data_IF_053360520773
#
_entry.id   IF_053360520773
#
_cell.length_a   1.000
_cell.length_b   1.000
_cell.length_c   1.000
_cell.angle_alpha   90.00
_cell.angle_beta   90.00
_cell.angle_gamma   90.00
#
_symmetry.space_group_name_H-M   'P 1'
#
loop_
_entity.id
_entity.type
_entity.pdbx_description
1 polymer ?
#
# COMPACT_ATOMS: atom_id res chain seq x y z
N UNK A 1 5.71 39.81 4.29
CA UNK A 1 6.06 39.25 5.63
C UNK A 1 6.68 38.01 5.66
N UNK A 2 7.98 37.55 5.73
CA UNK A 2 8.38 35.95 5.54
C UNK A 2 7.51 35.50 6.82
N UNK A 3 6.50 34.15 6.41
CA UNK A 3 6.46 33.80 7.80
C UNK A 3 7.71 32.69 8.42
N UNK A 4 8.10 32.55 9.79
CA UNK A 4 8.94 31.98 10.03
C UNK A 4 8.19 30.75 10.08
N UNK A 5 9.06 29.98 9.07
CA UNK A 5 8.45 28.75 8.96
C UNK A 5 8.06 27.65 10.13
N UNK A 6 7.09 27.70 10.75
CA UNK A 6 6.46 27.04 11.81
C UNK A 6 6.31 25.26 11.31
N UNK A 7 7.18 24.81 11.64
CA UNK A 7 6.70 23.58 11.37
C UNK A 7 5.78 22.46 12.97
N UNK A 8 4.52 21.95 12.88
CA UNK A 8 3.40 21.21 13.23
C UNK A 8 3.45 19.82 13.63
N UNK A 9 4.12 19.22 14.28
CA UNK A 9 4.21 17.89 14.41
C UNK A 9 2.49 17.23 15.16
N UNK A 10 2.13 16.03 14.62
CA UNK A 10 0.74 16.00 15.01
C UNK A 10 1.09 14.38 15.07
N UNK A 11 0.48 13.89 16.29
CA UNK A 11 -0.04 12.65 16.82
C UNK A 11 -0.84 11.98 15.27
N UNK A 12 -0.70 11.28 14.73
CA UNK A 12 -1.07 10.54 13.55
C UNK A 12 -2.57 8.90 14.21
N UNK A 13 -1.85 8.63 15.76
CA UNK A 13 -2.54 7.34 16.37
C UNK A 13 -2.15 7.80 18.18
N UNK A 14 -3.05 7.44 18.73
CA UNK A 14 -3.08 7.26 20.55
C UNK A 14 -1.29 6.91 20.43
N UNK A 15 -0.79 7.28 21.33
CA UNK A 15 0.56 7.25 21.66
C UNK A 15 0.97 6.79 23.08
N UNK A 16 1.24 5.71 23.41
CA UNK A 16 2.25 5.48 24.77
C UNK A 16 3.09 6.13 25.23
N UNK A 17 3.74 6.31 27.06
CA UNK A 17 4.62 6.49 26.90
C UNK A 17 5.84 5.87 26.70
N UNK A 18 6.98 5.97 26.45
CA UNK A 18 7.98 5.29 25.70
C UNK A 18 7.86 4.68 24.32
N UNK A 19 6.54 5.23 23.62
CA UNK A 19 6.47 5.16 22.01
C UNK A 19 7.06 5.59 21.25
N UNK A 20 8.22 5.19 20.37
CA UNK A 20 8.94 5.92 19.67
C UNK A 20 8.25 6.76 18.60
N UNK A 21 8.48 8.11 18.66
CA UNK A 21 7.59 9.11 17.35
C UNK A 21 8.55 8.74 16.36
N UNK A 22 7.66 7.99 15.70
CA UNK A 22 7.79 7.70 13.92
C UNK A 22 7.42 9.04 13.15
N UNK A 23 8.07 9.01 11.99
CA UNK A 23 7.41 10.03 10.54
C UNK A 23 7.73 9.56 9.67
N UNK A 24 6.96 9.59 8.39
CA UNK A 24 7.82 9.36 6.52
C UNK A 24 8.38 10.18 6.32
N UNK A 25 10.04 9.90 5.89
CA UNK A 25 10.32 10.43 5.16
C UNK A 25 10.42 10.22 3.52
N UNK A 26 9.00 9.19 3.04
CA UNK A 26 9.12 9.10 1.34
C UNK A 26 7.56 9.35 1.30
N UNK A 27 7.02 9.28 0.03
CA UNK A 27 5.79 8.70 -0.20
C UNK A 27 5.18 7.46 -0.10
N UNK A 28 3.91 7.50 0.98
CA UNK A 28 3.78 6.06 2.04
C UNK A 28 2.84 5.53 0.69
N UNK A 29 2.61 6.05 -0.26
CA UNK A 29 1.54 5.24 -1.49
C UNK A 29 2.43 4.73 -2.87
N UNK A 30 3.72 4.82 -2.41
CA UNK A 30 4.82 4.04 -3.67
C UNK A 30 4.67 2.57 -3.19
N UNK A 31 5.17 1.64 -3.89
CA UNK A 31 5.11 0.13 -4.07
C UNK A 31 6.45 -0.22 -3.44
N UNK A 32 6.06 -1.14 -2.40
CA UNK A 32 6.99 -1.36 -1.32
C UNK A 32 8.77 -1.36 -1.87
N UNK A 33 9.56 -1.90 -3.16
CA UNK A 33 10.14 -1.67 -3.77
C UNK A 33 11.02 -0.50 -4.23
N UNK A 34 10.17 0.31 -4.35
CA UNK A 34 10.27 1.46 -4.48
C UNK A 34 10.27 2.44 -3.45
N UNK A 35 9.66 2.18 -1.83
CA UNK A 35 9.87 2.92 -0.62
C UNK A 35 11.37 2.17 -0.35
N UNK A 36 12.02 0.99 -0.25
CA UNK A 36 12.88 0.82 0.45
C UNK A 36 14.12 0.90 -0.49
N UNK A 37 14.15 1.16 -2.28
CA UNK A 37 14.89 2.10 -3.01
C UNK A 37 15.07 3.00 -2.65
N UNK A 38 14.14 4.00 -2.05
CA UNK A 38 14.34 5.40 -1.98
C UNK A 38 14.68 5.70 -0.35
N UNK A 39 14.23 5.01 0.44
CA UNK A 39 14.87 4.55 1.79
C UNK A 39 16.61 4.82 1.90
N UNK A 40 16.78 3.51 0.94
CA UNK A 40 18.57 3.16 0.71
C UNK A 40 19.12 4.14 0.23
N UNK A 41 18.51 4.68 -0.78
CA UNK A 41 19.83 5.24 -1.42
C UNK A 41 19.52 6.81 -1.04
N UNK A 42 18.68 7.34 -0.50
CA UNK A 42 18.50 8.82 -0.08
C UNK A 42 18.59 8.69 1.15
N UNK A 43 18.44 7.90 2.26
CA UNK A 43 19.02 7.62 4.02
C UNK A 43 19.48 6.67 4.13
N UNK A 44 19.87 5.87 3.60
CA UNK A 44 21.10 5.01 4.11
C UNK A 44 20.48 3.26 4.46
N UNK A 45 19.44 3.17 4.55
CA UNK A 45 19.10 2.08 5.28
C UNK A 45 17.88 1.50 5.02
N UNK A 46 17.69 0.45 4.93
CA UNK A 46 16.49 -0.95 5.01
C UNK A 46 15.27 -0.40 6.21
N UNK A 47 14.08 -0.51 5.34
CA UNK A 47 13.09 0.12 6.59
C UNK A 47 12.61 -1.49 6.31
N UNK A 48 12.33 -1.87 8.12
CA UNK A 48 11.65 -3.52 8.04
C UNK A 48 10.08 -2.84 9.05
N UNK A 49 9.88 -1.83 9.03
CA UNK A 49 8.50 -2.19 9.65
C UNK A 49 7.52 -2.97 9.26
N UNK A 50 6.49 -3.10 9.94
CA UNK A 50 5.50 -4.28 9.27
C UNK A 50 5.25 -4.43 7.99
N UNK A 51 4.52 -3.44 7.78
CA UNK A 51 4.04 -3.18 6.51
C UNK A 51 5.28 -3.65 4.96
N UNK A 52 6.52 -3.16 5.48
CA UNK A 52 7.99 -3.57 4.62
C UNK A 52 7.57 -5.23 4.40
N UNK A 53 7.75 -5.48 5.66
CA UNK A 53 7.78 -6.73 5.77
C UNK A 53 6.86 -7.82 5.29
N UNK A 54 5.65 -7.49 5.64
CA UNK A 54 4.53 -8.16 5.19
C UNK A 54 4.60 -8.11 3.63
N UNK A 55 4.55 -6.85 3.04
CA UNK A 55 4.25 -6.82 1.74
C UNK A 55 5.81 -7.96 0.74
N UNK A 56 7.04 -7.34 1.41
CA UNK A 56 8.00 -8.53 1.15
C UNK A 56 7.27 -9.60 0.90
N UNK A 57 6.82 -10.36 2.58
CA UNK A 57 6.13 -11.90 2.09
C UNK A 57 5.16 -12.18 0.84
N UNK A 58 4.16 -11.29 0.63
CA UNK A 58 2.90 -11.92 -0.14
C UNK A 58 3.60 -11.54 -1.57
N UNK A 59 5.27 -10.38 -1.98
CA UNK A 59 5.15 -10.44 -3.53
C UNK A 59 6.37 -11.44 -3.51
N UNK A 60 7.15 -12.13 -2.88
CA UNK A 60 8.29 -13.26 -2.71
C UNK A 60 7.01 -14.71 -2.78
N UNK A 61 5.98 -15.17 -2.57
CA UNK A 61 5.36 -15.87 -2.40
C UNK A 61 4.57 -16.17 -3.99
N UNK A 62 4.49 -15.22 -4.42
CA UNK A 62 4.51 -15.37 -6.01
C UNK A 62 5.33 -14.09 -6.79
N UNK A 63 6.55 -14.96 -7.39
CA UNK A 63 8.11 -13.75 -8.11
C UNK A 63 7.33 -13.42 -9.39
N UNK A 64 6.81 -13.90 -10.10
CA UNK A 64 6.22 -13.82 -10.90
C UNK A 64 5.59 -12.73 -11.42
N UNK A 65 4.29 -12.53 -10.26
CA UNK A 65 3.81 -11.21 -10.06
C UNK A 65 3.91 -10.38 -9.55
N UNK A 66 5.30 -10.56 -8.60
CA UNK A 66 6.38 -9.30 -8.52
C UNK A 66 6.69 -8.96 -9.44
N UNK A 67 7.46 -9.59 -10.35
CA UNK A 67 8.00 -9.26 -11.43
C UNK A 67 7.08 -8.51 -12.40
N UNK A 68 6.02 -8.93 -12.72
CA UNK A 68 5.44 -8.09 -13.32
C UNK A 68 4.65 -6.95 -12.59
N UNK A 69 4.25 -6.54 -11.37
CA UNK A 69 4.34 -5.60 -10.83
C UNK A 69 5.38 -4.66 -10.94
N UNK A 70 6.39 -4.79 -10.67
CA UNK A 70 7.74 -3.65 -10.88
C UNK A 70 7.76 -3.45 -12.14
N UNK A 71 7.60 -4.13 -13.22
CA UNK A 71 7.13 -3.59 -14.62
C UNK A 71 6.15 -2.64 -15.59
N UNK A 72 5.18 -2.95 -14.20
CA UNK A 72 4.07 -2.29 -14.64
C UNK A 72 4.54 -0.79 -13.87
N UNK A 73 5.25 -1.07 -12.87
CA UNK A 73 5.29 0.63 -12.28
C UNK A 73 6.40 1.61 -12.76
N UNK A 74 7.19 0.94 -13.41
CA UNK A 74 8.66 1.66 -14.60
C UNK A 74 7.58 1.96 -15.52
N UNK A 75 6.30 1.39 -15.77
CA UNK A 75 5.83 1.69 -17.14
C UNK A 75 4.74 2.62 -16.68
N UNK A 76 4.04 2.86 -15.60
CA UNK A 76 3.06 3.64 -14.98
C UNK A 76 3.79 5.54 -14.66
N UNK A 77 4.80 5.03 -14.20
CA UNK A 77 5.92 6.45 -13.57
C UNK A 77 6.35 7.25 -14.74
N UNK A 78 6.59 5.92 -15.62
CA UNK A 78 7.30 6.65 -16.94
C UNK A 78 6.30 8.24 -17.74
N UNK A 79 4.71 7.17 -17.97
CA UNK A 79 3.76 7.53 -18.17
C UNK A 79 3.53 8.93 -17.85
N UNK A 80 3.20 8.70 -16.21
CA UNK A 80 2.80 10.06 -15.68
C UNK A 80 3.92 11.24 -15.62
N UNK A 81 5.56 11.07 -16.02
CA UNK A 81 6.38 11.92 -16.53
C UNK A 81 6.58 12.53 -17.42
N UNK A 82 5.87 11.65 -18.27
CA UNK A 82 5.52 11.90 -19.95
C UNK A 82 4.41 13.20 -19.95
N UNK A 83 3.45 12.91 -18.62
CA UNK A 83 2.15 13.54 -19.06
C UNK A 83 0.94 13.02 -19.32
N UNK A 84 0.99 11.69 -20.34
CA UNK A 84 0.73 10.96 -21.39
C UNK A 84 -0.38 9.85 -20.60
N UNK A 85 -1.02 9.81 -19.71
CA UNK A 85 -1.86 8.85 -19.13
C UNK A 85 -3.22 8.66 -19.62
N UNK A 86 -3.84 8.53 -20.57
CA UNK A 86 -5.07 8.45 -20.98
C UNK A 86 -5.89 7.24 -19.45
N UNK A 87 -7.20 7.92 -19.41
CA UNK A 87 -8.01 7.38 -18.70
C UNK A 87 -8.58 5.98 -19.00
N UNK A 88 -8.50 5.58 -20.31
CA UNK A 88 -7.76 3.60 -20.29
C UNK A 88 -6.87 3.34 -20.02
N UNK A 89 -5.86 3.69 -20.36
CA UNK A 89 -4.76 3.47 -19.43
C UNK A 89 -4.46 3.25 -18.12
N UNK A 90 -4.94 4.23 -17.63
CA UNK A 90 -5.09 4.28 -16.28
C UNK A 90 -6.35 3.00 -15.71
N UNK A 91 -7.07 2.83 -16.41
CA UNK A 91 -7.93 1.88 -15.79
C UNK A 91 -7.44 0.43 -16.02
N UNK A 92 -6.84 0.18 -17.36
CA UNK A 92 -5.69 -0.73 -17.34
C UNK A 92 -4.74 -0.94 -16.55
N UNK A 93 -3.88 0.06 -16.25
CA UNK A 93 -3.27 -0.11 -14.74
C UNK A 93 -3.88 -0.68 -13.43
N UNK A 94 -4.80 -0.08 -13.55
CA UNK A 94 -5.64 -0.53 -12.18
C UNK A 94 -5.97 -1.87 -12.00
N UNK A 95 -6.41 -2.13 -13.24
CA UNK A 95 -7.22 -3.66 -13.26
C UNK A 95 -6.00 -4.45 -13.45
N UNK A 96 -5.02 -4.31 -13.98
CA UNK A 96 -4.01 -5.30 -14.40
C UNK A 96 -2.92 -5.51 -12.25
N UNK A 97 -3.03 -4.23 -11.68
CA UNK A 97 -2.35 -3.85 -10.43
C UNK A 97 -3.38 -5.33 -9.54
N UNK A 98 -4.64 -5.07 -9.82
CA UNK A 98 -5.48 -5.68 -9.13
C UNK A 98 -5.69 -7.25 -9.03
N UNK A 99 -5.39 -7.75 -10.35
CA UNK A 99 -5.49 -8.78 -10.68
C UNK A 99 -3.89 -9.65 -10.21
N UNK A 100 -2.72 -8.65 -9.98
CA UNK A 100 -1.34 -9.33 -9.84
C UNK A 100 -0.95 -9.59 -8.76
N UNK A 101 -2.26 -8.28 -8.01
CA UNK A 101 -2.38 -8.26 -6.19
C UNK A 101 -2.52 -9.50 -5.69
N UNK A 102 -4.11 -9.87 -6.46
CA UNK A 102 -4.99 -10.93 -6.14
C UNK A 102 -3.80 -12.14 -6.14
N UNK A 103 -3.18 -12.09 -6.75
CA UNK A 103 -2.08 -13.31 -7.46
C UNK A 103 -1.27 -13.72 -6.67
N UNK A 104 -0.58 -12.92 -5.99
CA UNK A 104 0.51 -12.51 -5.25
C UNK A 104 -0.21 -12.87 -3.77
N UNK A 105 -1.58 -12.27 -3.27
CA UNK A 105 -2.34 -12.69 -2.42
C UNK A 105 -2.77 -14.31 -2.24
N UNK A 106 -2.92 -15.24 -3.61
CA UNK A 106 -3.32 -16.27 -3.24
C UNK A 106 -2.48 -17.33 -2.75
N UNK A 107 -1.49 -16.80 -3.87
CA UNK A 107 0.13 -17.59 -3.25
C UNK A 107 0.66 -17.56 -2.34
N UNK A 108 0.52 -16.02 -1.07
CA UNK A 108 0.58 -15.83 0.15
C UNK A 108 0.47 -16.75 0.64
N UNK A 109 -1.58 -16.82 0.54
CA UNK A 109 -2.39 -17.80 1.75
C UNK A 109 -1.91 -19.26 1.54
N UNK A 110 -1.88 -19.73 0.25
CA UNK A 110 -1.47 -20.73 -0.04
C UNK A 110 -0.83 -21.70 1.05
N UNK A 111 0.47 -20.49 1.25
CA UNK A 111 1.82 -20.97 1.62
C UNK A 111 1.80 -20.31 3.10
N UNK A 112 0.72 -20.10 3.93
CA UNK A 112 0.75 -19.27 4.98
C UNK A 112 0.04 -20.12 5.99
N UNK A 113 0.78 -20.52 7.29
CA UNK A 113 -0.15 -21.14 7.78
C UNK A 113 -1.84 -20.10 8.73
N UNK A 114 -2.78 -20.41 8.98
CA UNK A 114 -3.74 -19.76 9.63
C UNK A 114 -2.98 -18.96 10.78
N UNK A 115 -1.83 -19.93 11.70
CA UNK A 115 -1.08 -19.09 13.05
C UNK A 115 -0.21 -17.95 12.33
N UNK A 116 0.49 -18.40 11.21
CA UNK A 116 1.24 -17.41 10.65
C UNK A 116 0.48 -15.71 10.12
N UNK A 117 -0.65 -16.06 9.57
CA UNK A 117 -1.36 -14.81 9.42
C UNK A 117 -1.92 -14.03 10.49
N UNK A 118 -2.58 -15.25 11.63
CA UNK A 118 -2.97 -14.05 12.88
C UNK A 118 -1.48 -13.70 13.51
N UNK A 119 -0.55 -14.23 13.24
CA UNK A 119 0.49 -13.44 14.13
C UNK A 119 0.78 -12.00 13.29
N UNK A 120 0.93 -12.39 12.57
CA UNK A 120 1.30 -10.71 11.16
C UNK A 120 0.48 -9.49 11.24
N UNK A 121 -1.23 -10.33 11.63
CA UNK A 121 -2.44 -9.54 11.06
C UNK A 121 -2.46 -9.19 12.70
N UNK A 122 -2.15 -9.26 13.50
CA UNK A 122 -2.01 -8.95 15.33
C UNK A 122 -0.70 -7.96 15.02
N UNK A 123 0.80 -8.07 14.28
CA UNK A 123 1.61 -7.39 14.36
C UNK A 123 1.29 -5.91 14.23
N UNK A 124 0.66 -6.07 12.91
CA UNK A 124 0.32 -5.23 11.98
C UNK A 124 -1.08 -4.10 12.72
N UNK A 125 -1.88 -4.98 13.26
CA UNK A 125 -3.10 -4.21 14.41
C UNK A 125 -2.17 -3.16 15.19
N UNK A 126 -1.30 -4.16 15.78
CA UNK A 126 -0.45 -3.62 16.72
C UNK A 126 0.10 -2.01 16.57
N UNK A 127 0.56 -2.18 15.07
CA UNK A 127 1.34 -1.39 14.48
C UNK A 127 0.61 -0.11 14.10
N UNK A 128 -0.60 -0.17 13.80
CA UNK A 128 -1.46 0.25 12.91
C UNK A 128 -2.72 0.88 13.85
N UNK A 129 -2.92 0.25 14.93
CA UNK A 129 -3.58 0.74 15.78
C UNK A 129 -5.41 0.52 15.54
N UNK A 130 -5.57 -0.17 14.93
CA UNK A 130 -7.33 -0.87 14.08
C UNK A 130 -7.93 -1.58 15.27
N UNK A 131 -8.80 -1.31 15.69
CA UNK A 131 -10.07 -2.07 16.87
C UNK A 131 -10.22 -3.61 16.21
N UNK A 132 -10.15 -4.39 16.73
CA UNK A 132 -10.64 -5.76 16.63
C UNK A 132 -12.16 -5.51 15.41
N UNK A 133 -11.72 -6.31 14.20
CA UNK A 133 -12.50 -6.98 13.35
C UNK A 133 -11.77 -8.55 12.85
N UNK A 134 -13.45 -9.38 13.30
CA UNK A 134 -13.23 -10.86 13.27
C UNK A 134 -12.30 -11.19 11.84
N UNK A 135 -12.04 -12.56 11.87
CA UNK A 135 -10.90 -12.51 10.79
C UNK A 135 -11.11 -12.36 9.31
N UNK A 136 -12.43 -12.24 8.83
CA UNK A 136 -12.48 -11.88 7.40
C UNK A 136 -12.25 -10.56 7.50
N UNK A 137 -12.06 -9.37 8.66
CA UNK A 137 -11.29 -7.96 7.87
C UNK A 137 -9.78 -8.26 8.18
N UNK A 138 -9.31 -8.94 8.53
CA UNK A 138 -7.61 -8.93 7.95
C UNK A 138 -7.50 -9.11 6.97
N UNK A 139 -8.10 -10.09 5.72
CA UNK A 139 -7.50 -10.01 4.45
C UNK A 139 -7.88 -9.24 3.61
N UNK A 140 -9.24 -8.88 4.13
CA UNK A 140 -9.78 -7.12 3.13
C UNK A 140 -8.76 -6.35 3.71
N UNK A 141 -8.42 -6.13 5.03
CA UNK A 141 -7.05 -4.94 5.41
C UNK A 141 -5.97 -4.99 4.72
N UNK A 142 -5.53 -6.49 4.24
CA UNK A 142 -4.35 -6.41 3.68
C UNK A 142 -4.58 -6.50 2.40
N UNK A 143 -5.10 -6.61 1.53
CA UNK A 143 -5.61 -6.44 -0.05
C UNK A 143 -5.86 -5.00 -0.15
N UNK A 144 -6.59 -4.14 0.92
CA UNK A 144 -6.93 -2.62 0.80
C UNK A 144 -5.41 -2.47 1.11
N UNK A 145 -4.88 -2.26 2.04
CA UNK A 145 -3.29 -2.09 2.25
C UNK A 145 -2.33 -2.16 0.99
N UNK A 146 -1.87 -3.60 0.33
CA UNK A 146 -1.46 -3.49 -0.42
C UNK A 146 -2.18 -3.03 -2.49
N UNK A 147 -3.81 -2.71 -2.01
CA UNK A 147 -3.49 -1.82 -3.33
C UNK A 147 -3.61 -0.25 -3.13
N UNK A 148 -3.67 -0.15 -1.81
CA UNK A 148 -3.04 1.20 -1.69
C UNK A 148 -1.88 1.60 -1.55
N UNK A 149 -1.25 0.91 -1.10
CA UNK A 149 0.40 0.79 -1.66
C UNK A 149 0.78 0.33 -3.12
N UNK A 150 -0.36 0.04 -3.56
CA UNK A 150 0.19 -0.30 -5.10
C UNK A 150 -0.91 -0.05 -6.22
N UNK A 151 -0.75 1.12 -6.64
CA UNK A 151 -1.17 1.56 -7.99
C UNK A 151 -2.60 1.86 -8.17
N UNK A 152 -3.15 1.89 -7.07
CA UNK A 152 -5.13 2.29 -6.89
C UNK A 152 -5.09 3.87 -6.71
N UNK A 153 -3.72 4.03 -5.64
CA UNK A 153 -4.26 5.42 -5.33
C UNK A 153 -3.53 6.41 -5.58
N UNK A 154 -2.37 6.02 -6.64
CA UNK A 154 -1.50 6.74 -7.47
C UNK A 154 -2.25 7.11 -8.70
N UNK A 155 -2.78 5.64 -9.55
CA UNK A 155 -3.32 5.96 -10.78
C UNK A 155 -5.00 6.52 -10.75
N UNK A 156 -5.59 6.07 -9.57
CA UNK A 156 -6.93 6.72 -9.04
C UNK A 156 -6.53 7.90 -9.31
N UNK A 157 -5.56 9.03 -8.11
CA UNK A 157 -5.91 10.42 -7.92
C UNK A 157 -5.81 11.24 -9.31
N UNK A 158 -4.51 10.05 -10.09
CA UNK A 158 -4.75 11.03 -11.88
C UNK A 158 -5.96 10.49 -12.70
N UNK A 159 -6.15 9.68 -12.40
CA UNK A 159 -7.87 9.59 -13.33
C UNK A 159 -8.87 10.69 -13.19
N UNK A 160 -9.17 10.71 -12.19
CA UNK A 160 -9.95 11.49 -11.23
C UNK A 160 -9.74 12.45 -10.38
N UNK A 161 -8.82 13.13 -10.33
CA UNK A 161 -8.11 14.17 -9.22
C UNK A 161 -8.23 13.87 -8.19
N UNK A 162 -7.68 14.51 -7.15
CA UNK A 162 -8.69 14.86 -5.73
C UNK A 162 -9.95 15.60 -5.06
N UNK A 163 -10.89 14.55 -6.06
CA UNK A 163 -11.93 15.28 -6.27
C UNK A 163 -12.60 14.34 -4.37
N UNK A 164 -12.08 15.50 -2.98
CA UNK A 164 -12.73 14.70 -2.22
C UNK A 164 -13.97 12.97 -2.39
N UNK A 165 -12.47 12.10 -2.30
CA UNK A 165 -13.13 10.89 -2.27
C UNK A 165 -12.89 10.55 -0.72
N UNK A 166 -13.90 10.49 0.06
CA UNK A 166 -13.98 9.86 1.05
C UNK A 166 -13.65 8.21 1.00
N UNK A 167 -12.66 8.06 1.73
CA UNK A 167 -11.54 7.11 1.40
C UNK A 167 -12.63 6.02 2.16
N UNK A 168 -13.44 5.73 2.61
CA UNK A 168 -14.64 4.91 3.08
C UNK A 168 -15.17 4.16 1.52
N UNK A 169 -15.27 4.47 0.33
CA UNK A 169 -16.02 4.47 -0.78
C UNK A 169 -15.48 2.95 -1.69
N UNK A 170 -14.06 2.45 -1.04
CA UNK A 170 -14.13 1.25 -1.50
C UNK A 170 -14.73 -0.29 -1.81
N UNK A 171 -15.74 -0.14 -0.75
CA UNK A 171 -16.95 -0.79 -0.48
C UNK A 171 -18.07 -1.03 -1.85
N UNK A 172 -18.16 -0.24 -2.41
CA UNK A 172 -19.00 0.12 -3.65
C UNK A 172 -18.72 -0.61 -4.86
N UNK A 173 -17.70 -0.48 -4.68
CA UNK A 173 -16.78 -1.05 -5.83
C UNK A 173 -16.73 -2.45 -6.15
N UNK A 174 -16.73 -3.05 -4.43
CA UNK A 174 -16.51 -4.56 -4.34
C UNK A 174 -18.00 -5.51 -4.14
N UNK A 175 -19.09 -4.43 -4.28
CA UNK A 175 -20.07 -5.15 -4.37
C UNK A 175 -20.98 -5.61 -5.53
N UNK A 176 -19.98 -5.79 -6.90
CA UNK A 176 -20.27 -5.96 -8.35
C UNK A 176 -19.39 -7.46 -8.79
N UNK A 177 -18.96 -8.26 -7.90
CA UNK A 177 -18.03 -9.17 -7.86
C UNK A 177 -18.40 -10.49 -7.17
N UNK A 178 -19.45 -10.16 -6.63
CA UNK A 178 -20.00 -11.43 -5.86
C UNK A 178 -21.77 -11.47 -6.43
N UNK A 179 -21.73 -11.79 -7.31
CA UNK A 179 -22.69 -12.39 -7.92
C UNK A 179 -22.35 -13.50 -8.52
#
# INVERSE_FOLDING_TARGET
>A
LPFPACLVVRAARALRPEDELTCTYIEVRAPHFVRRAELESTWGFECNCGRCLLESKVWTADPEAGKAARSLWRRFERRRKEGACSEEELREIVAEAERLTASALSGFLQTATEEDFQKEAQSYRNAVGYPNSSSPGAFTALRDLLLGSLWVAPAWELAFGLQDVEIWKFESIFQNFTS
#
